data_IF_842385226246
#
_entry.id   IF_842385226246
#
_cell.length_a   1.000
_cell.length_b   1.000
_cell.length_c   1.000
_cell.angle_alpha   90.00
_cell.angle_beta   90.00
_cell.angle_gamma   90.00
#
_symmetry.space_group_name_H-M   'P 1'
#
loop_
_entity.id
_entity.type
_entity.pdbx_description
1 polymer ?
#
# COMPACT_ATOMS: atom_id res chain seq x y z
N UNK A 1 15.67 -16.97 -65.33
CA UNK A 1 14.19 -16.73 -64.10
C UNK A 1 14.94 -15.84 -62.98
N UNK A 2 15.33 -15.04 -62.81
CA UNK A 2 15.93 -14.51 -61.75
C UNK A 2 15.80 -12.66 -61.25
N UNK A 3 15.54 -12.68 -60.56
CA UNK A 3 15.20 -10.91 -60.44
C UNK A 3 14.55 -10.09 -59.26
N UNK A 4 14.83 -10.27 -58.53
CA UNK A 4 14.86 -9.03 -57.58
C UNK A 4 13.64 -7.77 -57.75
N UNK A 5 12.76 -7.78 -56.82
CA UNK A 5 11.82 -6.99 -56.78
C UNK A 5 12.32 -6.03 -55.23
N UNK A 6 12.49 -4.49 -55.74
CA UNK A 6 13.26 -3.62 -55.16
C UNK A 6 11.89 -2.68 -54.76
N UNK A 7 12.09 -2.03 -53.66
CA UNK A 7 11.33 -0.73 -53.17
C UNK A 7 11.49 0.05 -53.87
N UNK A 8 10.21 1.10 -54.42
CA UNK A 8 10.47 2.56 -53.79
C UNK A 8 9.42 3.34 -54.23
N UNK A 9 9.17 4.17 -53.10
CA UNK A 9 8.24 5.35 -53.25
C UNK A 9 8.51 6.23 -52.34
N UNK A 10 9.96 7.38 -52.38
CA UNK A 10 9.79 8.20 -52.81
C UNK A 10 8.53 9.58 -53.03
N UNK A 11 8.31 9.91 -52.32
CA UNK A 11 8.46 11.78 -52.93
C UNK A 11 8.38 12.67 -51.63
N UNK A 12 8.87 14.07 -52.02
CA UNK A 12 9.79 15.13 -52.63
C UNK A 12 10.23 16.20 -51.99
N UNK A 13 10.93 16.88 -52.81
CA UNK A 13 12.06 17.78 -52.26
C UNK A 13 12.05 19.19 -51.82
N UNK A 14 12.93 19.43 -51.38
CA UNK A 14 13.20 21.35 -51.19
C UNK A 14 15.41 21.17 -51.04
N UNK A 15 15.49 21.23 -51.89
CA UNK A 15 16.99 21.50 -52.30
C UNK A 15 17.03 23.45 -52.49
N UNK A 16 17.94 24.37 -52.26
CA UNK A 16 19.31 24.36 -53.02
C UNK A 16 20.27 24.88 -51.65
N UNK A 17 21.56 23.91 -51.77
CA UNK A 17 22.98 24.40 -52.26
C UNK A 17 23.42 25.71 -51.10
N UNK A 18 24.73 25.75 -50.45
CA UNK A 18 25.85 26.14 -50.90
C UNK A 18 26.71 27.27 -49.72
N UNK A 19 27.48 26.84 -49.60
CA UNK A 19 28.86 27.41 -49.46
C UNK A 19 29.03 28.34 -48.20
N UNK A 20 30.34 28.52 -47.24
CA UNK A 20 31.73 28.31 -47.34
C UNK A 20 32.12 29.43 -46.25
N UNK A 21 33.29 28.89 -45.38
CA UNK A 21 34.09 29.48 -44.74
C UNK A 21 34.00 30.52 -43.41
N UNK A 22 33.95 30.12 -42.30
CA UNK A 22 34.98 31.22 -41.00
C UNK A 22 35.09 32.46 -41.45
N UNK A 23 34.29 33.32 -40.01
CA UNK A 23 35.10 34.13 -39.35
C UNK A 23 34.20 34.31 -37.97
N UNK A 24 35.37 34.42 -36.95
CA UNK A 24 35.89 34.64 -35.89
C UNK A 24 34.40 35.57 -35.16
N UNK A 25 33.50 35.08 -34.18
CA UNK A 25 33.10 36.15 -33.12
C UNK A 25 33.69 35.52 -31.55
N UNK A 26 34.51 36.47 -31.23
CA UNK A 26 35.49 36.44 -29.70
C UNK A 26 34.80 37.20 -28.64
N UNK A 27 34.77 37.08 -27.59
CA UNK A 27 34.60 37.50 -26.28
C UNK A 27 33.17 38.56 -25.73
N UNK A 28 32.38 38.24 -24.54
CA UNK A 28 32.31 38.39 -23.80
C UNK A 28 31.85 37.20 -22.77
N UNK A 29 32.61 37.53 -21.68
CA UNK A 29 32.66 36.39 -20.64
C UNK A 29 32.21 37.41 -19.47
N UNK A 30 30.96 36.53 -18.96
CA UNK A 30 30.33 36.78 -17.34
C UNK A 30 29.78 35.39 -17.21
N UNK A 31 30.99 34.86 -15.92
CA UNK A 31 30.89 34.26 -14.89
C UNK A 31 30.08 33.90 -14.38
N UNK A 32 30.51 32.58 -13.71
CA UNK A 32 30.63 32.08 -12.36
C UNK A 32 29.33 30.98 -11.85
N UNK A 33 28.93 29.81 -11.52
CA UNK A 33 28.39 29.19 -10.87
C UNK A 33 27.06 29.01 -10.11
N UNK A 34 26.92 27.48 -10.67
CA UNK A 34 25.86 26.52 -9.69
C UNK A 34 27.16 24.81 -9.80
N UNK A 35 26.92 24.95 -8.45
CA UNK A 35 28.21 23.95 -8.42
C UNK A 35 27.47 22.66 -8.36
N UNK A 36 27.59 21.47 -9.32
CA UNK A 36 27.37 19.97 -8.55
C UNK A 36 27.48 19.96 -7.58
N UNK A 37 26.81 19.90 -6.65
CA UNK A 37 26.69 19.45 -4.96
C UNK A 37 26.60 17.89 -4.95
N UNK A 38 27.69 17.53 -5.11
CA UNK A 38 28.48 16.05 -4.28
C UNK A 38 27.30 15.39 -3.21
N UNK A 39 27.09 14.24 -3.26
CA UNK A 39 26.79 13.34 -2.24
C UNK A 39 27.61 13.07 -0.95
N UNK A 40 27.46 14.02 -0.13
CA UNK A 40 27.94 13.17 1.19
C UNK A 40 27.18 14.15 2.44
N UNK A 41 26.68 13.07 2.97
CA UNK A 41 25.64 13.67 4.42
C UNK A 41 25.26 12.27 4.84
N UNK A 42 25.52 11.46 5.30
CA UNK A 42 24.97 10.61 6.06
C UNK A 42 25.95 11.16 7.63
N UNK A 43 25.26 12.52 8.04
CA UNK A 43 24.95 13.09 9.19
C UNK A 43 24.24 12.65 10.15
N UNK A 44 24.51 11.91 11.24
CA UNK A 44 23.65 11.22 12.08
C UNK A 44 23.29 12.10 13.06
N UNK A 45 22.80 13.52 12.64
CA UNK A 45 21.96 14.22 13.57
C UNK A 45 20.97 13.71 14.23
N UNK A 46 20.93 13.35 15.66
CA UNK A 46 19.85 13.54 16.59
C UNK A 46 19.14 14.64 16.85
N UNK A 47 18.77 15.21 16.05
CA UNK A 47 17.80 16.30 16.70
C UNK A 47 16.50 15.66 16.60
N UNK A 48 15.92 15.41 17.49
CA UNK A 48 14.55 15.05 17.81
C UNK A 48 13.33 16.04 17.14
N UNK A 49 13.31 15.48 16.22
CA UNK A 49 12.42 15.87 15.29
C UNK A 49 10.81 15.46 15.37
N UNK A 50 10.25 16.29 16.73
CA UNK A 50 9.14 16.78 17.37
C UNK A 50 8.16 16.47 15.89
N UNK A 51 7.16 15.45 15.74
CA UNK A 51 6.41 15.29 14.53
C UNK A 51 6.18 16.41 14.18
N UNK A 52 5.61 17.20 12.82
CA UNK A 52 4.76 18.10 12.23
C UNK A 52 3.76 18.19 13.30
N UNK A 53 3.60 19.39 14.27
CA UNK A 53 2.09 19.57 14.67
C UNK A 53 1.32 19.50 13.67
N UNK A 54 0.57 17.98 13.93
CA UNK A 54 -1.07 17.41 12.79
C UNK A 54 -0.25 16.22 12.70
N UNK A 55 0.88 15.98 13.00
CA UNK A 55 1.10 14.08 12.22
C UNK A 55 1.05 13.55 12.92
N UNK A 56 0.03 12.95 14.13
CA UNK A 56 -0.91 11.72 14.83
C UNK A 56 -2.15 11.50 13.87
N UNK A 57 -1.95 10.97 13.05
CA UNK A 57 -3.45 10.16 12.37
C UNK A 57 -3.78 9.52 13.75
N UNK A 58 -4.94 9.97 14.60
CA UNK A 58 -5.38 9.46 15.72
C UNK A 58 -5.94 7.95 15.55
N UNK A 59 -5.75 7.31 13.80
CA UNK A 59 -6.23 6.05 13.32
C UNK A 59 -5.81 4.86 14.25
N UNK A 60 -6.04 4.56 15.43
CA UNK A 60 -5.97 3.39 16.61
C UNK A 60 -6.74 2.04 15.50
N UNK A 61 -5.75 0.65 16.07
CA UNK A 61 -6.32 -0.71 15.38
C UNK A 61 -7.53 -0.79 16.97
N UNK A 62 -8.94 -1.08 16.35
CA UNK A 62 -9.83 -1.09 17.61
C UNK A 62 -9.66 -2.99 17.76
N UNK A 63 -9.65 -3.48 16.92
CA UNK A 63 -9.37 -4.90 16.58
C UNK A 63 -9.29 -6.02 15.25
N UNK A 64 -9.27 -7.25 15.10
CA UNK A 64 -9.18 -8.01 14.40
C UNK A 64 -10.51 -8.44 14.16
N UNK A 65 -11.01 -9.14 13.05
CA UNK A 65 -12.38 -9.57 12.55
C UNK A 65 -11.56 -10.66 11.42
N UNK A 66 -13.08 -11.56 11.57
CA UNK A 66 -12.55 -12.56 11.16
C UNK A 66 -13.70 -12.55 9.38
N UNK A 67 -13.32 -12.68 8.46
CA UNK A 67 -14.62 -11.88 7.44
C UNK A 67 -14.41 -12.77 6.36
N UNK A 68 -15.69 -13.12 5.55
CA UNK A 68 -15.81 -14.44 4.66
C UNK A 68 -16.63 -13.49 3.58
N UNK A 69 -16.22 -13.55 2.52
CA UNK A 69 -16.62 -12.86 1.76
C UNK A 69 -18.16 -13.70 0.94
N UNK A 70 -19.30 -13.57 0.19
CA UNK A 70 -19.71 -13.87 -0.57
C UNK A 70 -18.90 -14.37 -1.61
N UNK A 71 -19.74 -15.41 -2.31
CA UNK A 71 -19.09 -15.23 -4.03
C UNK A 71 -19.34 -14.44 -4.94
N UNK A 72 -18.16 -14.04 -6.06
CA UNK A 72 -17.13 -14.67 -6.56
C UNK A 72 -16.08 -15.08 -5.56
N UNK A 73 -15.05 -15.95 -4.91
CA UNK A 73 -14.36 -15.95 -4.09
C UNK A 73 -13.84 -15.33 -4.54
N UNK A 74 -12.46 -14.53 -3.40
CA UNK A 74 -11.58 -13.70 -3.34
C UNK A 74 -10.56 -14.52 -2.77
N UNK A 75 -9.38 -14.83 -3.74
CA UNK A 75 -8.15 -15.20 -2.94
C UNK A 75 -6.53 -14.36 -3.32
N UNK A 76 -6.89 -13.05 -3.34
CA UNK A 76 -5.54 -12.10 -3.43
C UNK A 76 -5.80 -10.94 -2.18
N UNK A 77 -5.10 -10.30 -1.66
CA UNK A 77 -5.40 -9.51 -0.53
C UNK A 77 -5.83 -8.04 -0.95
N UNK A 78 -5.57 -7.91 -2.35
CA UNK A 78 -5.91 -6.39 -2.87
C UNK A 78 -6.72 -6.63 -3.38
N UNK A 79 -7.56 -7.89 -4.06
CA UNK A 79 -9.47 -7.26 -4.36
C UNK A 79 -10.00 -8.02 -2.45
N UNK A 80 -9.57 -8.56 -1.38
CA UNK A 80 -10.25 -8.30 -0.72
C UNK A 80 -9.89 -6.88 -0.10
N UNK A 81 -8.86 -6.20 -0.10
CA UNK A 81 -9.09 -4.48 0.29
C UNK A 81 -9.83 -3.56 -0.48
N UNK A 82 -9.85 -3.87 -1.78
CA UNK A 82 -11.13 -3.67 -2.56
C UNK A 82 -12.27 -3.28 -2.03
N UNK A 83 -12.74 -4.53 -1.72
CA UNK A 83 -14.33 -4.81 -1.53
C UNK A 83 -14.45 -4.20 -0.39
N UNK A 84 -13.39 -4.10 0.76
CA UNK A 84 -13.72 -3.64 2.35
C UNK A 84 -13.50 -1.95 2.23
N UNK A 85 -12.53 -1.37 1.07
CA UNK A 85 -12.60 -0.20 0.64
C UNK A 85 -14.06 1.10 0.24
N UNK A 86 -14.50 -0.38 -0.24
CA UNK A 86 -16.27 0.04 -0.23
C UNK A 86 -17.00 0.40 0.54
N UNK A 87 -16.86 0.12 1.86
CA UNK A 87 -17.71 0.40 2.86
C UNK A 87 -17.71 2.03 3.59
N UNK A 88 -18.09 1.88 3.71
CA UNK A 88 -18.35 3.70 3.87
C UNK A 88 -18.65 3.80 5.43
N UNK A 89 -17.67 4.18 6.20
CA UNK A 89 -18.04 4.75 7.66
C UNK A 89 -17.03 5.09 8.70
N UNK A 90 -17.20 5.05 9.61
CA UNK A 90 -16.26 5.20 11.08
C UNK A 90 -15.06 4.69 10.91
N UNK A 91 -15.26 3.26 10.18
CA UNK A 91 -14.58 2.32 10.40
C UNK A 91 -13.43 2.17 9.19
N UNK A 92 -12.20 2.15 8.96
CA UNK A 92 -11.26 1.78 7.91
C UNK A 92 -10.98 0.06 8.25
N UNK A 93 -11.18 -0.58 7.27
CA UNK A 93 -10.79 -2.25 7.22
C UNK A 93 -9.30 -2.35 6.34
N UNK A 94 -8.28 -2.75 7.52
CA UNK A 94 -6.89 -3.13 6.48
C UNK A 94 -7.15 -4.58 6.70
N UNK A 95 -6.90 -5.57 5.20
CA UNK A 95 -6.35 -6.78 4.98
C UNK A 95 -5.33 -6.82 5.69
N UNK A 96 -4.87 -8.01 6.53
CA UNK A 96 -3.77 -8.58 7.12
C UNK A 96 -2.92 -9.68 6.40
N UNK A 97 -4.22 -10.99 6.40
CA UNK A 97 -3.72 -11.73 5.69
C UNK A 97 -5.05 -13.20 5.29
N UNK A 98 -4.80 -13.64 4.24
CA UNK A 98 -5.99 -14.76 4.15
C UNK A 98 -6.01 -15.84 4.64
N UNK A 99 -6.93 -16.45 5.28
CA UNK A 99 -6.38 -17.61 6.89
C UNK A 99 -7.44 -19.06 5.75
N UNK A 100 -7.73 -20.31 6.07
CA UNK A 100 -8.18 -21.29 5.85
C UNK A 100 -9.65 -21.09 4.96
N UNK A 101 -10.16 -21.78 4.46
CA UNK A 101 -11.76 -21.81 4.54
C UNK A 101 -12.05 -20.29 3.64
N UNK A 102 -11.24 -19.67 2.85
CA UNK A 102 -12.22 -18.50 1.91
C UNK A 102 -12.22 -17.41 3.40
N UNK A 103 -11.56 -17.30 4.54
CA UNK A 103 -11.56 -16.50 5.27
C UNK A 103 -10.94 -15.38 5.76
N UNK A 104 -10.94 -13.97 5.73
CA UNK A 104 -10.08 -13.18 5.57
C UNK A 104 -9.51 -12.56 7.46
N UNK A 105 -8.30 -12.81 7.66
CA UNK A 105 -8.06 -11.90 8.87
C UNK A 105 -7.99 -10.13 8.46
N UNK A 106 -8.84 -9.20 8.97
CA UNK A 106 -8.97 -8.10 9.01
C UNK A 106 -8.57 -7.10 9.84
N UNK A 107 -7.80 -6.12 10.38
CA UNK A 107 -8.08 -5.14 11.47
C UNK A 107 -9.32 -3.72 11.01
N UNK A 108 -9.88 -3.75 11.86
CA UNK A 108 -10.78 -2.12 12.33
C UNK A 108 -10.01 -1.34 12.51
N UNK A 109 -10.11 -0.38 12.44
CA UNK A 109 -9.28 0.91 12.52
C UNK A 109 -10.50 2.12 12.34
N UNK A 110 -10.52 2.97 13.26
CA UNK A 110 -10.96 3.95 13.47
C UNK A 110 -9.96 5.50 13.90
N UNK A 111 -10.62 6.23 14.30
CA UNK A 111 -9.92 7.85 14.61
C UNK A 111 -11.00 8.14 15.69
N UNK A 112 -12.25 7.23 16.16
CA UNK A 112 -12.68 7.78 17.27
C UNK A 112 -12.56 6.90 18.64
N UNK A 113 -12.31 7.54 20.01
CA UNK A 113 -11.80 7.07 21.09
C UNK A 113 -13.07 5.92 21.45
N UNK A 114 -13.91 6.37 20.77
CA UNK A 114 -15.52 5.59 21.48
C UNK A 114 -15.97 4.18 20.02
N UNK A 115 -15.42 3.97 19.26
CA UNK A 115 -15.15 2.84 18.46
C UNK A 115 -14.74 1.67 18.75
N UNK A 116 -15.96 0.55 18.57
CA UNK A 116 -16.09 -0.39 19.47
C UNK A 116 -16.11 -1.45 18.11
N UNK A 117 -15.35 -2.52 18.68
CA UNK A 117 -14.88 -3.64 17.39
C UNK A 117 -16.11 -4.15 17.51
N UNK A 118 -17.82 -4.43 18.45
CA UNK A 118 -18.89 -4.87 17.85
C UNK A 118 -19.57 -3.81 16.84
N UNK A 119 -19.41 -2.91 16.97
CA UNK A 119 -19.92 -2.01 16.00
C UNK A 119 -19.22 -1.90 14.80
N UNK A 120 -17.95 -2.27 14.58
CA UNK A 120 -17.22 -2.21 13.52
C UNK A 120 -17.95 -3.73 12.69
N UNK A 121 -18.09 -4.88 13.57
CA UNK A 121 -18.02 -5.73 13.15
C UNK A 121 -19.86 -5.76 12.73
N UNK A 122 -20.82 -5.11 12.93
CA UNK A 122 -22.26 -5.02 12.33
C UNK A 122 -22.31 -4.27 11.73
N UNK A 123 -21.03 -3.17 11.12
CA UNK A 123 -20.87 -2.62 10.08
C UNK A 123 -20.87 -3.47 8.97
N UNK A 124 -19.67 -4.53 9.47
CA UNK A 124 -18.94 -5.25 7.97
C UNK A 124 -19.89 -6.63 7.57
N UNK A 125 -21.42 -7.14 8.66
CA UNK A 125 -22.19 -7.70 8.59
C UNK A 125 -23.15 -7.19 7.56
N UNK A 126 -23.82 -5.99 7.61
CA UNK A 126 -24.74 -5.21 7.30
C UNK A 126 -23.82 -4.70 5.53
N UNK A 127 -22.78 -5.27 4.98
CA UNK A 127 -22.17 -4.62 3.50
C UNK A 127 -22.58 -5.32 2.88
N UNK A 128 -22.06 -4.95 1.53
CA UNK A 128 -22.37 -5.81 0.62
C UNK A 128 -21.40 -6.80 0.45
N UNK A 129 -21.17 -8.14 -0.07
CA UNK A 129 -20.48 -9.34 -0.37
C UNK A 129 -19.65 -9.70 1.10
N UNK A 130 -20.08 -9.27 2.04
CA UNK A 130 -20.13 -10.35 3.12
C UNK A 130 -20.83 -10.99 3.61
N UNK A 131 -20.40 -12.37 3.53
CA UNK A 131 -21.26 -13.01 3.96
C UNK A 131 -21.06 -13.49 5.24
N UNK A 132 -19.96 -13.66 6.20
CA UNK A 132 -19.99 -13.34 7.94
C UNK A 132 -19.23 -12.68 7.90
N UNK A 133 -18.74 -12.12 9.19
CA UNK A 133 -17.92 -11.30 10.19
C UNK A 133 -18.22 -11.75 11.12
N UNK A 134 -16.76 -12.05 12.02
CA UNK A 134 -17.11 -12.26 13.56
C UNK A 134 -15.63 -11.65 13.54
N UNK A 135 -15.47 -11.39 15.28
CA UNK A 135 -14.18 -10.81 16.46
C UNK A 135 -13.28 -12.07 16.24
N UNK A 136 -12.27 -11.58 16.10
CA UNK A 136 -11.25 -12.65 16.23
C UNK A 136 -10.91 -13.01 18.05
N UNK A 137 -11.32 -13.36 18.47
CA UNK A 137 -11.29 -13.86 20.16
C UNK A 137 -10.74 -14.42 20.50
N UNK A 138 -9.60 -14.29 21.04
CA UNK A 138 -8.74 -15.70 21.44
C UNK A 138 -9.56 -16.05 23.02
N UNK A 139 -9.48 -17.63 22.63
CA UNK A 139 -10.46 -18.42 23.44
C UNK A 139 -9.57 -18.10 24.36
N UNK A 140 -10.22 -17.92 25.57
CA UNK A 140 -9.35 -18.27 26.76
C UNK A 140 -9.80 -19.32 27.64
N UNK A 141 -8.83 -20.32 27.62
CA UNK A 141 -8.74 -21.34 28.07
C UNK A 141 -9.44 -21.67 29.90
N UNK A 142 -10.62 -22.71 29.88
CA UNK A 142 -11.54 -22.02 30.83
C UNK A 142 -10.91 -23.17 31.76
N UNK A 143 -9.27 -23.58 31.87
CA UNK A 143 -8.74 -24.78 32.85
C UNK A 143 -8.33 -23.70 34.10
N UNK A 144 -9.14 -23.63 35.44
CA UNK A 144 -8.49 -24.02 36.47
C UNK A 144 -7.43 -24.96 36.53
N UNK A 145 -5.86 -24.48 36.34
CA UNK A 145 -5.29 -25.94 36.80
C UNK A 145 -5.11 -26.48 37.48
N UNK A 146 -5.61 -27.68 37.73
CA UNK A 146 -5.18 -28.48 38.88
C UNK A 146 -3.82 -28.37 39.64
N UNK A 147 -4.17 -27.91 41.05
CA UNK A 147 -2.59 -27.08 41.91
C UNK A 147 -2.12 -28.53 42.65
N UNK A 148 -3.06 -29.93 42.19
CA UNK A 148 -2.34 -31.08 43.11
C UNK A 148 -2.50 -32.41 41.71
N UNK A 149 -1.44 -32.98 41.92
CA UNK A 149 -0.98 -34.46 41.39
C UNK A 149 -1.38 -35.28 42.97
N UNK A 150 -2.52 -35.27 43.31
CA UNK A 150 -2.40 -36.09 44.29
C UNK A 150 -2.59 -37.69 43.55
N UNK A 151 -0.94 -38.35 43.39
CA UNK A 151 -1.23 -39.35 43.14
C UNK A 151 -1.15 -40.78 44.66
N UNK A 152 -1.67 -41.75 44.25
CA UNK A 152 -2.31 -42.45 45.86
C UNK A 152 -0.65 -42.95 45.73
N UNK A 153 -0.43 -43.21 46.83
CA UNK A 153 0.89 -43.91 47.49
C UNK A 153 0.93 -45.75 47.21
N UNK A 154 2.04 -45.79 46.62
CA UNK A 154 2.31 -47.51 45.49
C UNK A 154 1.95 -48.36 47.37
#
# INVERSE_FOLDING_TARGET
MTGKTQDPSAQDPSAPRRRVLTAKAAVAAIAATAALGAISGCASESRSYAPPAGSITDDRAIGDIMVRFTPPEVIVSEDAGKLLAGITGPYRYVVKRPMSGGVWLVTAISKSTDATLDQAVTVLRGAPRIETAEPDRVLKPHRTMPKTRDMPPG
#
